data_IF_923439925883
#
_entry.id   IF_923439925883
#
_cell.length_a   1.000
_cell.length_b   1.000
_cell.length_c   1.000
_cell.angle_alpha   90.00
_cell.angle_beta   90.00
_cell.angle_gamma   90.00
#
_symmetry.space_group_name_H-M   'P 1'
#
loop_
_entity.id
_entity.type
_entity.pdbx_description
1 polymer ?
#
# COMPACT_ATOMS: atom_id res chain seq x y z
N UNK A 1 7.00 13.39 -13.74
CA UNK A 1 6.29 12.81 -13.35
C UNK A 1 5.14 13.18 -12.38
N UNK A 2 3.74 13.44 -13.28
CA UNK A 2 2.94 13.86 -12.27
C UNK A 2 2.60 12.67 -10.99
N UNK A 3 2.41 13.31 -10.28
CA UNK A 3 2.11 12.99 -9.22
C UNK A 3 0.39 12.18 -9.11
N UNK A 4 0.61 10.91 -9.20
CA UNK A 4 -0.84 10.39 -9.47
C UNK A 4 -1.36 9.52 -8.29
N UNK A 5 -2.17 10.18 -8.05
CA UNK A 5 -3.02 10.22 -6.37
C UNK A 5 -2.74 8.80 -5.96
N UNK A 6 -2.79 8.29 -4.91
CA UNK A 6 -2.80 6.65 -4.44
C UNK A 6 -4.29 5.57 -4.52
N UNK A 7 -5.32 6.67 -4.17
CA UNK A 7 -6.83 6.38 -4.54
C UNK A 7 -6.77 6.42 -5.91
N UNK A 8 -6.26 7.04 -7.11
CA UNK A 8 -6.50 6.30 -8.52
C UNK A 8 -5.59 5.35 -8.89
N UNK A 9 -4.65 5.08 -8.02
CA UNK A 9 -4.06 3.58 -8.77
C UNK A 9 -4.67 2.42 -8.96
N UNK A 10 -3.94 1.80 -10.33
CA UNK A 10 -4.63 0.52 -10.35
C UNK A 10 -3.78 -0.47 -9.21
N UNK A 11 -4.80 -2.08 -9.23
CA UNK A 11 -3.87 -2.78 -8.57
C UNK A 11 -2.28 -2.77 -8.84
N UNK A 12 -2.34 -2.96 -9.79
CA UNK A 12 -0.57 -3.23 -10.21
C UNK A 12 0.66 -1.89 -9.53
N UNK A 13 -0.02 -0.89 -9.86
CA UNK A 13 0.21 0.09 -9.26
C UNK A 13 0.23 0.72 -7.54
N UNK A 14 -0.77 -0.70 -7.15
CA UNK A 14 -0.64 -0.29 -5.81
C UNK A 14 0.16 -0.91 -4.95
N UNK A 15 -0.16 -2.46 -5.47
CA UNK A 15 0.87 -3.38 -5.27
C UNK A 15 2.50 -3.21 -5.51
N UNK A 16 3.05 -3.01 -4.46
CA UNK A 16 4.87 -3.11 -4.90
C UNK A 16 5.36 -0.71 -4.94
N UNK A 17 4.07 -0.57 -4.35
CA UNK A 17 4.56 0.82 -4.01
C UNK A 17 4.46 1.45 -2.46
N UNK A 18 5.45 2.45 -2.40
CA UNK A 18 6.06 2.91 -0.95
C UNK A 18 5.00 4.33 -0.94
N UNK A 19 5.08 4.71 -0.21
CA UNK A 19 3.66 5.79 0.15
C UNK A 19 4.71 7.28 0.69
N UNK A 20 5.07 8.06 -0.25
CA UNK A 20 5.95 9.26 0.36
C UNK A 20 5.47 9.76 1.89
N UNK A 21 6.52 10.78 2.71
CA UNK A 21 6.28 11.22 3.73
C UNK A 21 5.03 12.17 3.72
N UNK A 22 4.62 12.66 2.66
CA UNK A 22 3.20 13.61 2.82
C UNK A 22 2.23 12.56 2.73
N UNK A 23 2.11 11.77 1.86
CA UNK A 23 0.84 10.33 1.57
C UNK A 23 1.20 9.68 3.04
N UNK A 24 2.22 9.59 3.51
CA UNK A 24 1.73 9.21 4.59
C UNK A 24 0.88 9.30 5.89
N UNK A 25 0.95 10.57 5.64
CA UNK A 25 0.39 11.81 6.96
C UNK A 25 -1.19 11.83 6.81
N UNK A 26 -1.32 12.09 4.91
CA UNK A 26 -2.83 12.11 4.64
C UNK A 26 -4.06 10.78 4.27
N UNK A 27 -2.78 9.72 4.23
CA UNK A 27 -4.12 8.87 4.33
C UNK A 27 -4.13 7.71 5.77
N UNK A 28 -4.74 7.35 6.47
CA UNK A 28 -5.19 6.41 7.60
C UNK A 28 -4.89 5.37 6.93
N UNK A 29 -4.55 4.42 7.75
CA UNK A 29 -4.69 2.90 7.59
C UNK A 29 -5.98 2.59 7.35
N UNK A 30 -7.45 3.07 7.35
CA UNK A 30 -9.12 3.14 7.34
C UNK A 30 -8.70 3.09 6.02
N UNK A 31 -8.33 4.49 5.11
CA UNK A 31 -8.72 4.71 4.15
C UNK A 31 -7.68 3.53 3.19
N UNK A 32 -6.87 2.89 3.54
CA UNK A 32 -5.56 2.22 2.52
C UNK A 32 -6.22 0.52 2.54
N UNK A 33 -7.65 0.01 3.56
CA UNK A 33 -8.16 -0.60 4.50
C UNK A 33 -9.74 -0.57 3.11
N UNK A 34 -10.29 0.78 2.90
CA UNK A 34 -11.14 1.01 2.14
C UNK A 34 -10.47 0.68 0.79
N UNK A 35 -9.47 1.20 0.24
CA UNK A 35 -9.39 1.09 -0.94
C UNK A 35 -8.88 -0.50 -1.40
N UNK A 36 -8.25 -1.08 -0.28
CA UNK A 36 -7.89 -2.62 -0.98
C UNK A 36 -9.04 -3.38 -0.83
N UNK A 37 -10.08 -3.13 -0.17
CA UNK A 37 -11.56 -3.55 -0.61
C UNK A 37 -12.00 -3.22 -1.83
N UNK A 38 -11.88 -2.13 -2.19
CA UNK A 38 -12.55 -1.48 -3.35
C UNK A 38 -11.76 -2.64 -4.35
N UNK A 39 -10.37 -2.82 -4.23
CA UNK A 39 -9.25 -3.14 -4.84
C UNK A 39 -9.42 -5.04 -4.82
N UNK A 40 -10.46 -5.46 -4.38
CA UNK A 40 -11.47 -6.68 -4.14
C UNK A 40 -10.35 -7.88 -3.06
N UNK A 41 -9.22 -6.77 -2.52
CA UNK A 41 -8.19 -7.35 -1.12
C UNK A 41 -8.48 -7.08 0.00
N UNK A 42 -9.81 -7.33 0.74
CA UNK A 42 -10.02 -6.39 1.94
C UNK A 42 -9.38 -7.69 3.26
N UNK A 43 -8.66 -8.60 2.64
CA UNK A 43 -7.91 -9.34 3.85
C UNK A 43 -6.44 -9.05 4.06
N UNK A 44 -6.07 -8.60 2.66
CA UNK A 44 -4.82 -8.52 2.45
C UNK A 44 -3.94 -7.22 3.15
N UNK A 45 -4.80 -5.96 3.87
CA UNK A 45 -4.12 -5.57 4.35
C UNK A 45 -3.00 -5.37 5.76
N UNK A 46 -2.63 -6.63 6.60
CA UNK A 46 -1.77 -6.62 7.52
C UNK A 46 -0.25 -7.23 6.55
N UNK A 47 -0.63 -7.37 5.30
CA UNK A 47 0.56 -7.77 4.74
C UNK A 47 0.89 -6.28 3.76
N UNK A 48 -0.08 -5.70 3.29
CA UNK A 48 0.10 -4.43 2.08
C UNK A 48 0.23 -3.48 2.58
N UNK A 49 -0.58 -3.21 4.17
CA UNK A 49 -0.41 -1.60 4.69
C UNK A 49 1.29 -1.43 5.10
N UNK A 50 2.21 -2.12 5.97
CA UNK A 50 3.38 -2.22 6.33
C UNK A 50 4.47 -2.04 5.27
N UNK A 51 4.22 -2.55 4.33
CA UNK A 51 5.06 -2.34 2.84
C UNK A 51 4.61 -1.01 2.11
N UNK A 52 3.27 -0.24 2.19
CA UNK A 52 2.92 0.60 1.66
C UNK A 52 3.40 2.15 2.17
N UNK A 53 3.23 1.81 3.96
CA UNK A 53 4.13 2.46 5.10
C UNK A 53 5.75 2.82 4.61
N UNK A 54 5.73 1.42 3.95
CA UNK A 54 7.96 1.70 4.29
C UNK A 54 8.75 1.10 5.20
N UNK A 55 7.81 0.00 5.66
CA UNK A 55 7.82 -0.80 7.29
C UNK A 55 8.47 -1.83 6.95
N UNK A 56 8.06 -2.24 5.62
CA UNK A 56 8.42 -3.38 5.36
C UNK A 56 8.66 -3.65 3.90
N UNK A 57 10.18 -4.12 3.32
CA UNK A 57 10.23 -4.09 1.75
C UNK A 57 9.28 -4.76 1.19
N UNK A 58 8.69 -4.64 0.12
CA UNK A 58 7.82 -4.98 -1.13
C UNK A 58 8.77 -6.05 -1.48
N UNK A 59 10.07 -6.25 -1.70
CA UNK A 59 10.87 -7.51 -2.15
C UNK A 59 11.20 -8.21 -0.53
N UNK A 60 10.60 -7.83 0.59
CA UNK A 60 11.01 -8.67 1.66
C UNK A 60 10.21 -10.36 1.36
N UNK A 61 10.73 -10.92 0.84
CA UNK A 61 10.51 -12.64 0.82
C UNK A 61 10.84 -13.41 2.14
N UNK A 62 9.76 -13.53 3.07
CA UNK A 62 10.17 -14.09 4.10
C UNK A 62 10.72 -15.75 3.91
N UNK A 63 12.07 -15.91 3.49
CA UNK A 63 12.75 -16.89 3.13
C UNK A 63 13.21 -17.55 4.29
N UNK A 64 13.36 -17.12 5.37
CA UNK A 64 14.19 -17.94 6.80
C UNK A 64 13.20 -18.62 7.44
N UNK A 65 13.14 -19.51 7.55
CA UNK A 65 13.51 -21.19 8.10
C UNK A 65 13.09 -22.06 7.74
#
# INVERSE_FOLDING_TARGET
MAHKDLMDRTIQEFFGYVLTPEENKLYSDEDLKSKLTELGFPDSWPDVIPRLRGEVSWDYIDYYE
#
